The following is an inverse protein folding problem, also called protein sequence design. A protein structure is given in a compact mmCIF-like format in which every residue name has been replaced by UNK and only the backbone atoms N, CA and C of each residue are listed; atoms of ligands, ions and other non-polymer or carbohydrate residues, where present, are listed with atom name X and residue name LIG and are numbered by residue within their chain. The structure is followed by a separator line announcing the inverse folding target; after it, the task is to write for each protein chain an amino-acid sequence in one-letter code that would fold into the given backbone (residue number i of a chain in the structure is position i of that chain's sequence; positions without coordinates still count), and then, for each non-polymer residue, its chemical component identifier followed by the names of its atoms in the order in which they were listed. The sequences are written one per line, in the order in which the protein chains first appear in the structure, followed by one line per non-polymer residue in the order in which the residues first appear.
data_IF_620642880644
#
_entry.id   IF_620642880644
#
_cell.length_a   1.000
_cell.length_b   1.000
_cell.length_c   1.000
_cell.angle_alpha   90.00
_cell.angle_beta   90.00
_cell.angle_gamma   90.00
#
_symmetry.space_group_name_H-M   'P 1'
#
loop_
_entity.id
_entity.type
_entity.pdbx_description
1 polymer ?
#
# COMPACT_ATOMS: atom_id res chain seq x y z
N UNK A 1 7.36 -10.22 11.96
CA UNK A 1 7.07 -11.04 10.89
C UNK A 1 6.11 -11.06 9.80
N UNK A 2 7.00 -10.93 8.44
CA UNK A 2 5.68 -10.80 7.37
C UNK A 2 4.47 -11.84 7.08
N UNK A 3 3.40 -11.70 7.32
CA UNK A 3 2.54 -11.99 6.92
C UNK A 3 2.46 -12.87 5.54
N UNK A 4 2.10 -14.66 5.16
CA UNK A 4 1.85 -14.46 4.20
C UNK A 4 1.42 -14.12 3.15
N UNK A 5 1.67 -13.83 1.64
CA UNK A 5 0.88 -13.11 1.02
C UNK A 5 -0.41 -14.16 0.33
N UNK A 6 -1.52 -13.83 0.76
CA UNK A 6 -2.79 -14.56 0.04
C UNK A 6 -2.51 -15.10 -0.97
N UNK A 7 -3.47 -15.88 -1.86
CA UNK A 7 -3.69 -16.07 -3.60
C UNK A 7 -4.46 -14.85 -3.56
N UNK A 8 -5.71 -14.49 -2.77
CA UNK A 8 -6.53 -12.78 -2.78
C UNK A 8 -5.61 -11.85 -2.83
N UNK A 9 -4.48 -11.30 -2.11
CA UNK A 9 -3.35 -10.44 -2.49
C UNK A 9 -2.71 -10.41 -3.51
N UNK A 10 -2.85 -11.79 -3.67
CA UNK A 10 -2.08 -11.85 -5.01
C UNK A 10 -2.60 -11.55 -6.21
N UNK A 11 -3.65 -11.73 -6.49
CA UNK A 11 -4.40 -11.93 -7.51
C UNK A 11 -4.97 -10.13 -7.40
N UNK A 12 -4.98 -9.72 -6.17
CA UNK A 12 -5.33 -7.95 -6.65
C UNK A 12 -4.38 -7.45 -6.39
N UNK A 13 -3.08 -7.87 -6.33
CA UNK A 13 -1.49 -6.86 -7.30
C UNK A 13 -1.50 -7.19 -7.98
N UNK A 14 -1.67 -8.31 -9.18
CA UNK A 14 -1.69 -8.45 -10.53
C UNK A 14 -2.43 -7.88 -10.81
N UNK A 15 -4.33 -7.65 -9.98
CA UNK A 15 -5.13 -6.54 -11.34
C UNK A 15 -4.37 -5.02 -11.19
N UNK A 16 -3.93 -4.96 -9.51
CA UNK A 16 -3.29 -3.63 -9.62
C UNK A 16 -1.98 -3.36 -11.31
N UNK A 17 -1.04 -4.27 -10.87
CA UNK A 17 -0.03 -4.35 -12.43
C UNK A 17 -0.75 -4.30 -13.54
N UNK A 18 -1.84 -4.75 -13.68
CA UNK A 18 -2.25 -4.56 -15.08
C UNK A 18 -3.34 -3.29 -15.54
N UNK A 19 -3.47 -2.86 -14.59
CA UNK A 19 -3.77 -1.59 -14.67
C UNK A 19 -3.39 -0.17 -14.59
N UNK A 20 -2.24 -0.59 -13.85
CA UNK A 20 -1.26 0.57 -13.70
C UNK A 20 0.26 -0.33 -12.71
N UNK A 21 1.19 -0.17 -13.75
CA UNK A 21 2.28 -0.71 -13.27
C UNK A 21 2.82 -0.15 -12.39
N UNK A 22 2.91 1.26 -12.25
CA UNK A 22 3.79 1.68 -11.09
C UNK A 22 2.69 1.81 -9.44
N UNK A 23 2.03 1.80 -10.01
CA UNK A 23 0.84 1.39 -8.66
C UNK A 23 0.97 0.26 -8.16
N UNK A 24 1.14 -0.91 -8.81
CA UNK A 24 0.88 -2.16 -9.09
C UNK A 24 2.14 -2.68 -8.10
N UNK A 25 3.35 -2.36 -8.77
CA UNK A 25 4.74 -2.50 -8.15
C UNK A 25 5.05 -2.04 -6.63
N UNK A 26 4.75 -0.58 -6.64
CA UNK A 26 4.50 0.31 -5.41
C UNK A 26 3.42 -0.51 -4.50
N UNK A 27 2.35 -1.02 -4.59
CA UNK A 27 1.63 -1.88 -3.89
C UNK A 27 2.43 -3.19 -3.41
N UNK A 28 3.45 -3.78 -4.45
CA UNK A 28 4.29 -5.13 -4.02
C UNK A 28 4.90 -4.76 -2.98
N UNK A 29 6.02 -3.27 -3.60
CA UNK A 29 6.61 -3.07 -2.14
C UNK A 29 6.09 -2.85 -0.77
N UNK A 30 5.42 -2.24 -0.83
CA UNK A 30 4.79 -1.65 0.56
C UNK A 30 4.41 -3.39 1.14
N UNK A 31 3.62 -4.37 0.76
CA UNK A 31 3.46 -5.59 0.99
C UNK A 31 4.31 -6.35 1.57
N UNK A 32 5.65 -6.08 1.22
CA UNK A 32 6.64 -6.86 1.22
C UNK A 32 7.57 -6.23 2.52
N UNK A 33 7.64 -5.09 2.45
CA UNK A 33 8.08 -4.20 3.59
C UNK A 33 6.99 -4.21 5.22
N UNK A 34 6.07 -4.28 4.74
CA UNK A 34 5.17 -3.97 6.05
C UNK A 34 5.43 -4.64 7.15
N UNK A 35 5.38 -4.81 8.47
CA UNK A 35 5.63 -5.50 9.05
C UNK A 35 4.50 -5.89 10.29
N UNK A 36 3.47 -6.60 9.93
CA UNK A 36 2.30 -7.59 10.09
C UNK A 36 2.29 -8.09 11.87
N UNK A 37 3.18 -7.69 12.67
CA UNK A 37 3.46 -8.19 13.77
C UNK A 37 3.26 -6.99 14.63
N UNK A 38 3.24 -5.94 14.41
CA UNK A 38 2.83 -4.47 14.45
C UNK A 38 1.21 -4.19 15.12
N UNK A 39 0.41 -4.61 14.25
CA UNK A 39 -0.76 -4.53 14.32
C UNK A 39 -1.98 -5.28 14.41
N UNK A 40 -2.67 -5.44 15.32
CA UNK A 40 -3.67 -6.73 15.70
C UNK A 40 -4.53 -6.85 14.51
N UNK A 41 -4.70 -6.51 13.72
CA UNK A 41 -5.78 -6.21 12.23
C UNK A 41 -5.08 -5.90 10.70
N UNK A 42 -3.41 -7.17 11.05
CA UNK A 42 -2.82 -6.85 9.42
C UNK A 42 -4.23 -7.11 7.81
N UNK A 43 -4.99 -7.73 7.98
CA UNK A 43 -6.07 -8.19 6.89
C UNK A 43 -6.69 -7.01 7.01
N UNK A 44 -7.23 -5.75 7.67
CA UNK A 44 -7.95 -4.46 7.90
C UNK A 44 -6.83 -3.78 7.03
N UNK A 45 -5.52 -3.64 7.54
CA UNK A 45 -4.78 -2.75 7.10
C UNK A 45 -4.28 -2.80 5.42
N UNK A 46 -4.54 -4.47 5.09
CA UNK A 46 -4.39 -4.96 3.40
C UNK A 46 -5.50 -4.29 2.59
N UNK A 47 -6.84 -4.62 3.42
CA UNK A 47 -7.91 -4.11 2.45
C UNK A 47 -7.90 -2.66 2.24
N UNK A 48 -7.25 -1.74 3.79
CA UNK A 48 -7.47 -0.14 3.66
C UNK A 48 -6.85 0.21 2.12
N UNK A 49 -5.21 -0.28 2.13
CA UNK A 49 -4.55 -0.10 1.54
C UNK A 49 -4.93 -0.78 -0.46
N UNK A 50 -5.34 -1.72 -0.42
CA UNK A 50 -6.14 -2.30 -1.79
C UNK A 50 -7.01 -1.18 -2.01
N UNK A 51 -7.92 -0.74 -1.38
CA UNK A 51 -9.11 -0.19 -1.57
C UNK A 51 -8.48 1.14 -1.93
N UNK A 52 -7.41 1.79 -1.43
CA UNK A 52 -7.01 3.42 -1.65
C UNK A 52 -6.38 3.01 -2.69
N UNK A 53 -5.81 1.61 -3.39
CA UNK A 53 -5.24 1.55 -4.87
C UNK A 53 -6.14 1.75 -5.87
N UNK A 54 -7.17 1.08 -5.44
CA UNK A 54 -8.32 1.43 -6.59
C UNK A 54 -9.15 2.43 -6.90
N UNK A 55 -8.85 2.98 -5.88
CA UNK A 55 -9.42 4.45 -5.93
C UNK A 55 -7.98 5.85 -6.82
N UNK A 56 -7.28 5.19 -6.82
CA UNK A 56 -6.24 5.83 -7.41
C UNK A 56 -6.46 5.17 -8.82
N UNK A 57 -6.36 3.89 -9.20
CA UNK A 57 -6.69 3.42 -10.66
C UNK A 57 -8.09 4.27 -11.29
N UNK A 58 -9.08 4.75 -10.47
CA UNK A 58 -10.25 5.12 -11.08
C UNK A 58 -10.25 6.76 -10.69
N UNK A 59 -9.15 6.99 -10.74
CA UNK A 59 -8.48 8.53 -10.74
C UNK A 59 -9.84 9.51 -9.70
N UNK A 60 -9.69 8.86 -8.31
CA UNK A 60 -10.45 9.42 -7.10
C UNK A 60 -9.99 10.50 -6.83
N UNK A 61 -10.44 11.82 -7.00
CA UNK A 61 -9.87 12.93 -6.26
C UNK A 61 -9.51 12.50 -4.70
N UNK A 62 -8.24 13.24 -4.38
CA UNK A 62 -7.20 13.21 -3.37
C UNK A 62 -6.89 11.49 -2.74
N UNK A 63 -7.39 10.45 -3.90
CA UNK A 63 -6.78 8.96 -3.28
C UNK A 63 -5.35 9.36 -2.77
N UNK A 64 -4.45 10.03 -3.99
CA UNK A 64 -2.80 9.92 -3.15
C UNK A 64 -2.83 10.22 -1.97
N UNK A 65 -3.09 11.50 -1.60
CA UNK A 65 -3.16 11.69 -0.18
C UNK A 65 -3.52 11.36 0.74
N UNK A 66 -4.89 10.66 0.55
CA UNK A 66 -5.24 9.48 1.67
C UNK A 66 -4.26 8.28 1.65
N UNK A 67 -3.69 8.22 0.88
CA UNK A 67 -2.75 6.73 0.35
C UNK A 67 -1.35 7.13 1.13
N UNK A 68 -0.86 8.35 1.23
CA UNK A 68 0.25 9.20 1.77
C UNK A 68 -0.15 8.83 3.58
N UNK A 69 -1.46 9.38 3.60
CA UNK A 69 -1.93 9.63 5.27
C UNK A 69 -1.81 8.13 5.78
N UNK A 70 -2.37 6.89 4.82
CA UNK A 70 -1.88 5.97 5.90
C UNK A 70 -0.66 5.33 5.84
N UNK A 71 -0.26 5.20 4.72
CA UNK A 71 1.72 5.13 5.22
C UNK A 71 2.00 5.87 6.05
N UNK A 72 1.97 6.78 6.46
CA UNK A 72 2.29 7.86 7.67
C UNK A 72 2.05 7.21 9.04
N UNK A 73 0.32 6.69 8.75
CA UNK A 73 -0.23 6.18 10.30
C UNK A 73 0.56 4.80 10.14
N UNK A 74 0.95 4.23 9.27
CA UNK A 74 1.30 2.54 9.36
C UNK A 74 2.91 3.17 10.08
N UNK A 75 2.97 3.85 9.13
CA UNK A 75 4.81 4.40 9.90
C UNK A 75 4.86 4.35 11.18
N UNK A 76 3.84 5.44 12.29
CA UNK A 76 3.61 5.52 13.06
C UNK A 76 3.55 4.65 14.25
N UNK A 77 2.84 3.30 13.46
CA UNK A 77 2.95 2.08 14.10
C UNK A 77 3.93 0.86 13.93
N UNK A 78 5.07 1.60 13.35
CA UNK A 78 6.12 0.93 13.34
C UNK A 78 5.79 -0.16 12.15
N UNK A 79 4.80 -0.54 11.35
CA UNK A 79 4.87 -1.24 10.34
C UNK A 79 5.58 -0.61 9.22
N UNK A 80 6.22 0.02 9.01
CA UNK A 80 7.15 0.41 7.94
C UNK A 80 7.84 1.75 8.62
N UNK A 81 9.46 1.39 8.29
CA UNK A 81 10.37 2.33 8.52
C UNK A 81 9.91 3.94 8.20
N UNK A 82 10.85 4.89 8.76
CA UNK A 82 10.38 6.41 8.54
C UNK A 82 11.20 6.52 6.84
N UNK A 83 12.17 5.59 6.42
CA UNK A 83 13.00 5.43 5.34
C UNK A 83 11.34 4.92 3.80
N UNK A 84 11.07 4.22 4.17
CA UNK A 84 9.92 3.58 3.29
C UNK A 84 8.92 4.33 3.29
N UNK A 85 8.58 5.08 4.67
CA UNK A 85 7.29 5.98 4.14
C UNK A 85 7.56 6.91 3.43
N UNK A 86 8.63 7.38 4.08
CA UNK A 86 9.75 8.74 2.53
C UNK A 86 9.25 8.34 1.71
N UNK A 87 10.09 7.09 1.11
CA UNK A 87 10.29 6.58 -0.13
C UNK A 87 8.35 6.51 -1.36
N UNK A 88 7.64 5.42 -0.23
CA UNK A 88 6.75 5.55 -0.67
C UNK A 88 5.45 6.18 -1.19
N UNK A 89 5.93 7.12 0.06
CA UNK A 89 4.95 8.40 0.17
C UNK A 89 5.42 9.53 -1.81
N UNK A 90 6.54 9.90 -1.68
CA UNK A 90 7.29 10.03 -2.49
C UNK A 90 6.92 9.48 -4.04
N UNK A 91 6.85 8.40 -4.37
CA UNK A 91 6.52 7.66 -5.13
C UNK A 91 5.15 7.76 -5.40
N UNK A 92 4.15 7.44 -4.39
CA UNK A 92 2.30 8.00 -4.80
C UNK A 92 2.43 9.20 -5.28
N UNK A 93 3.17 9.95 -4.88
CA UNK A 93 2.73 11.85 -5.29
C UNK A 93 3.28 11.95 -6.66
N UNK A 94 4.17 10.99 -7.12
CA UNK A 94 4.77 11.52 -8.48
C UNK A 94 3.78 10.34 -9.76
N UNK A 95 3.23 9.59 -9.01
CA UNK A 95 2.30 8.54 -9.96
C UNK A 95 1.73 9.54 -11.17
N UNK A 96 1.44 9.09 -12.48
CA UNK A 96 1.45 9.96 -13.63
C UNK A 96 -0.42 9.66 -13.31
#
# INVERSE_FOLDING_TARGET
MSLPITARQLNALRALHRANPDLGELASAVALAFDASKIDNPELARLILEKTCRRIVSGQPGSREIMVQHLQHFGSLECLSSQQVTEFSTRIRKLG
#
